data_IF_628868747442
#
_entry.id   IF_628868747442
#
_cell.length_a   1.000
_cell.length_b   1.000
_cell.length_c   1.000
_cell.angle_alpha   90.00
_cell.angle_beta   90.00
_cell.angle_gamma   90.00
#
_symmetry.space_group_name_H-M   'P 1'
#
loop_
_entity.id
_entity.type
_entity.pdbx_description
1 polymer ?
#
# COMPACT_ATOMS: atom_id res chain seq x y z
N UNK A 1 12.94 40.47 10.96
CA UNK A 1 14.60 39.06 11.20
C UNK A 1 14.03 38.34 10.49
N UNK A 2 15.22 38.36 9.27
CA UNK A 2 14.75 37.35 7.71
C UNK A 2 15.36 35.96 8.19
N UNK A 3 14.33 35.10 8.16
CA UNK A 3 14.80 33.31 7.82
C UNK A 3 15.13 33.23 7.19
N UNK A 4 16.40 33.05 6.99
CA UNK A 4 16.90 32.22 5.42
C UNK A 4 16.36 31.03 5.27
N UNK A 5 15.68 30.95 3.90
CA UNK A 5 15.31 29.93 3.92
C UNK A 5 16.59 28.60 3.38
N UNK A 6 16.71 27.89 4.46
CA UNK A 6 17.17 26.43 3.97
C UNK A 6 16.93 25.56 3.24
N UNK A 7 17.77 25.72 1.81
CA UNK A 7 16.96 24.63 0.81
C UNK A 7 16.99 23.28 1.32
N UNK A 8 16.10 22.59 1.49
CA UNK A 8 15.68 21.59 1.63
C UNK A 8 16.22 20.43 0.34
N UNK A 9 17.12 19.87 0.03
CA UNK A 9 17.31 19.11 -0.53
C UNK A 9 16.50 17.66 0.49
N UNK A 10 15.49 17.27 -0.47
CA UNK A 10 14.65 16.03 -0.03
C UNK A 10 15.04 14.87 -1.11
N UNK A 11 15.86 14.15 -0.53
CA UNK A 11 16.64 13.29 -1.10
C UNK A 11 15.14 11.99 -0.87
N UNK A 12 14.62 11.96 -1.72
CA UNK A 12 13.41 10.61 -1.30
C UNK A 12 14.01 9.60 -2.39
N UNK A 13 14.68 8.67 -1.33
CA UNK A 13 15.05 7.66 -1.50
C UNK A 13 14.51 6.32 -2.57
N UNK A 14 13.92 6.69 -3.77
CA UNK A 14 13.44 5.44 -4.11
C UNK A 14 14.18 4.65 -3.92
N UNK A 15 13.54 3.27 -3.18
CA UNK A 15 14.17 2.20 -3.17
C UNK A 15 14.31 1.39 -4.18
N UNK A 16 15.26 1.69 -4.86
CA UNK A 16 15.86 0.92 -6.22
C UNK A 16 16.13 -0.89 -5.90
N UNK A 17 14.92 -1.11 -6.46
CA UNK A 17 14.51 -3.15 -7.06
C UNK A 17 15.73 -3.38 -7.98
N UNK A 18 16.83 -3.29 -7.51
CA UNK A 18 17.99 -4.07 -8.81
C UNK A 18 17.53 -5.72 -8.73
N UNK A 19 17.33 -5.89 -9.30
CA UNK A 19 17.35 -7.79 -9.65
C UNK A 19 18.23 -7.82 -11.05
N UNK A 20 19.39 -8.53 -10.82
CA UNK A 20 19.96 -8.82 -12.07
C UNK A 20 19.59 -10.34 -12.37
N UNK A 21 19.00 -10.08 -13.78
CA UNK A 21 18.70 -11.00 -14.85
C UNK A 21 19.74 -12.22 -15.19
N UNK A 22 19.81 -13.62 -15.26
CA UNK A 22 19.74 -14.60 -16.30
C UNK A 22 18.36 -15.64 -15.66
N UNK A 23 18.11 -15.86 -17.06
CA UNK A 23 17.29 -17.46 -16.98
C UNK A 23 16.87 -17.22 -18.54
N UNK A 24 17.53 -18.79 -18.74
CA UNK A 24 17.58 -19.58 -20.42
C UNK A 24 15.98 -20.48 -20.20
N UNK A 25 15.38 -19.90 -21.12
CA UNK A 25 13.90 -20.68 -20.87
C UNK A 25 13.79 -21.72 -20.94
N UNK A 26 13.08 -23.06 -20.93
CA UNK A 26 12.65 -23.97 -20.79
C UNK A 26 10.94 -23.94 -21.21
N UNK A 27 10.66 -24.60 -22.01
CA UNK A 27 9.29 -24.56 -22.77
C UNK A 27 8.93 -25.67 -22.28
N UNK A 28 7.82 -25.32 -21.80
CA UNK A 28 7.00 -26.72 -21.19
C UNK A 28 5.61 -26.87 -21.89
N UNK A 29 5.45 -27.25 -23.15
CA UNK A 29 4.34 -27.12 -23.69
C UNK A 29 3.34 -28.30 -23.02
N UNK A 30 2.51 -27.70 -22.34
CA UNK A 30 0.83 -28.60 -21.99
C UNK A 30 0.14 -27.81 -22.69
N UNK A 31 -0.30 -28.47 -23.79
CA UNK A 31 -1.53 -28.14 -24.63
C UNK A 31 -2.47 -28.67 -23.78
N UNK A 32 -3.77 -28.46 -23.40
CA UNK A 32 -5.02 -29.05 -23.12
C UNK A 32 -5.91 -28.35 -24.02
N UNK A 33 -6.58 -28.50 -25.27
CA UNK A 33 -7.16 -28.04 -25.78
C UNK A 33 -8.67 -28.22 -25.23
N UNK A 34 -8.99 -26.55 -24.60
CA UNK A 34 -10.56 -26.77 -24.32
C UNK A 34 -11.43 -26.23 -25.27
N UNK A 35 -12.54 -26.61 -25.86
CA UNK A 35 -13.58 -25.62 -27.11
C UNK A 35 -14.14 -24.77 -25.75
N UNK A 36 -14.12 -23.65 -26.60
CA UNK A 36 -15.32 -22.15 -25.85
C UNK A 36 -16.57 -23.17 -25.59
N UNK A 37 -17.41 -23.57 -24.64
CA UNK A 37 -18.27 -23.29 -23.64
C UNK A 37 -18.36 -22.38 -23.19
N UNK A 38 -18.34 -20.84 -23.45
CA UNK A 38 -19.14 -20.05 -22.15
C UNK A 38 -20.26 -19.64 -21.75
N UNK A 39 -19.77 -20.66 -20.44
CA UNK A 39 -20.53 -20.47 -19.62
C UNK A 39 -21.28 -18.91 -19.40
N UNK A 40 -22.49 -18.95 -19.06
CA UNK A 40 -23.19 -17.28 -18.72
C UNK A 40 -22.84 -16.64 -17.54
N UNK A 41 -21.87 -15.50 -17.97
CA UNK A 41 -21.29 -15.12 -16.63
C UNK A 41 -22.21 -15.16 -15.70
N UNK A 42 -22.14 -14.76 -14.32
CA UNK A 42 -23.05 -14.80 -13.41
C UNK A 42 -22.46 -13.36 -12.12
N UNK A 43 -24.05 -12.66 -12.32
CA UNK A 43 -23.83 -12.11 -11.34
C UNK A 43 -23.12 -12.22 -9.84
N UNK A 44 -22.96 -11.36 -8.78
CA UNK A 44 -22.87 -11.86 -7.27
C UNK A 44 -21.83 -13.19 -7.40
N UNK A 45 -21.01 -13.30 -8.23
CA UNK A 45 -19.89 -14.71 -8.25
C UNK A 45 -18.23 -13.78 -8.59
N UNK A 46 -17.49 -14.30 -7.67
CA UNK A 46 -16.15 -14.43 -8.24
C UNK A 46 -15.52 -15.28 -9.35
N UNK A 47 -14.98 -14.81 -10.14
CA UNK A 47 -14.88 -15.32 -11.76
C UNK A 47 -13.14 -15.47 -12.12
N UNK A 48 -12.83 -15.82 -12.47
CA UNK A 48 -11.32 -16.52 -12.73
C UNK A 48 -11.07 -16.20 -14.05
N UNK A 49 -9.60 -15.53 -14.85
CA UNK A 49 -9.67 -15.07 -16.06
C UNK A 49 -8.62 -15.12 -16.21
N UNK A 50 -7.89 -15.86 -17.66
CA UNK A 50 -6.84 -16.19 -18.00
C UNK A 50 -6.28 -14.70 -19.37
N UNK A 51 -5.39 -14.06 -19.42
CA UNK A 51 -5.35 -13.18 -20.39
C UNK A 51 -4.88 -14.45 -21.97
N UNK A 52 -5.73 -14.61 -22.92
CA UNK A 52 -5.06 -15.18 -23.78
C UNK A 52 -3.78 -15.00 -24.36
N UNK A 53 -3.20 -16.45 -24.51
CA UNK A 53 -1.54 -16.19 -24.82
C UNK A 53 -0.87 -15.76 -24.18
N UNK A 54 -0.93 -15.91 -22.73
CA UNK A 54 -0.10 -15.08 -21.77
C UNK A 54 -0.14 -16.18 -20.72
N UNK A 55 0.76 -15.89 -19.52
CA UNK A 55 0.63 -16.57 -18.28
C UNK A 55 0.13 -14.97 -17.39
N UNK A 56 -0.60 -14.12 -17.52
CA UNK A 56 -1.23 -13.02 -17.02
C UNK A 56 -2.71 -13.68 -16.65
N UNK A 57 -3.23 -13.95 -15.17
CA UNK A 57 -4.51 -14.13 -15.24
C UNK A 57 -4.84 -12.97 -13.89
N UNK A 58 -6.58 -12.93 -13.43
CA UNK A 58 -6.85 -11.75 -13.06
C UNK A 58 -8.56 -12.87 -12.21
N UNK A 59 -8.62 -12.02 -10.86
CA UNK A 59 -10.22 -12.48 -10.56
C UNK A 59 -10.62 -10.86 -11.22
N UNK A 60 -12.26 -11.26 -11.07
CA UNK A 60 -13.16 -10.16 -11.27
C UNK A 60 -14.42 -10.23 -10.48
N UNK A 61 -15.22 -9.61 -10.29
CA UNK A 61 -16.73 -9.65 -9.81
C UNK A 61 -17.55 -9.29 -9.96
N UNK A 62 -18.55 -8.99 -10.65
CA UNK A 62 -19.53 -8.51 -11.06
C UNK A 62 -20.58 -8.36 -9.56
N UNK A 63 -21.18 -7.08 -10.22
CA UNK A 63 -22.31 -6.71 -8.70
C UNK A 63 -23.55 -7.05 -9.34
N UNK A 64 -24.43 -7.13 -7.91
CA UNK A 64 -25.64 -8.13 -7.98
C UNK A 64 -26.28 -7.68 -8.81
N UNK A 65 -26.90 -6.15 -9.03
CA UNK A 65 -27.21 -5.29 -9.77
C UNK A 65 -26.83 -5.59 -11.45
N UNK A 66 -26.10 -6.60 -11.60
CA UNK A 66 -24.70 -6.42 -13.22
C UNK A 66 -26.36 -7.13 -14.20
N UNK A 67 -26.02 -6.65 -15.53
CA UNK A 67 -26.82 -6.39 -16.39
C UNK A 67 -26.13 -6.12 -17.88
N UNK A 68 -26.16 -7.01 -18.37
CA UNK A 68 -25.66 -6.85 -20.09
C UNK A 68 -25.09 -6.28 -20.96
N UNK A 69 -26.67 -5.45 -20.75
CA UNK A 69 -26.84 -4.37 -21.64
C UNK A 69 -26.71 -2.69 -21.53
N UNK A 70 -25.88 -2.48 -19.92
CA UNK A 70 -25.50 -1.26 -19.23
C UNK A 70 -24.09 -1.17 -19.21
N UNK A 71 -23.21 -0.13 -19.11
CA UNK A 71 -21.59 -0.02 -18.47
C UNK A 71 -22.00 0.22 -17.40
N UNK A 72 -20.69 -0.27 -16.43
CA UNK A 72 -20.44 -0.14 -15.09
C UNK A 72 -19.08 0.59 -14.76
N UNK A 73 -19.07 1.39 -14.33
CA UNK A 73 -17.45 1.60 -13.64
C UNK A 73 -17.21 0.77 -12.94
N UNK A 74 -15.83 0.63 -12.95
CA UNK A 74 -14.65 -0.34 -12.50
C UNK A 74 -13.60 0.00 -11.58
N UNK A 75 -13.38 -0.79 -10.57
CA UNK A 75 -12.29 -0.86 -9.68
C UNK A 75 -10.88 -1.93 -10.27
N UNK A 76 -9.80 -1.25 -10.44
CA UNK A 76 -8.67 -2.74 -11.03
C UNK A 76 -7.86 -2.55 -8.77
N UNK A 77 -7.64 -3.65 -8.97
CA UNK A 77 -6.96 -3.95 -7.36
C UNK A 77 -5.66 -4.73 -7.82
N UNK A 78 -4.55 -3.73 -6.86
CA UNK A 78 -3.08 -4.19 -7.12
C UNK A 78 -2.87 -4.57 -5.47
N UNK A 79 -2.58 -5.87 -5.08
CA UNK A 79 -1.92 -6.08 -4.16
C UNK A 79 -0.54 -6.54 -4.09
N UNK A 80 0.06 -6.38 -3.03
CA UNK A 80 1.77 -6.31 -3.22
C UNK A 80 2.04 -8.00 -2.94
N UNK A 81 1.51 -8.70 -3.20
CA UNK A 81 1.87 -10.03 -3.40
C UNK A 81 1.63 -11.18 -4.26
N UNK A 82 0.53 -9.86 -5.43
CA UNK A 82 -0.13 -10.77 -6.22
C UNK A 82 -2.01 -11.52 -6.18
N UNK A 83 -1.96 -11.00 -4.84
CA UNK A 83 -3.35 -11.60 -4.23
C UNK A 83 -4.40 -11.11 -4.78
N UNK A 84 -4.88 -11.26 -6.31
CA UNK A 84 -5.94 -10.13 -6.77
C UNK A 84 -7.71 -10.38 -6.01
N UNK A 85 -7.68 -11.50 -5.31
CA UNK A 85 -9.05 -12.12 -4.77
C UNK A 85 -9.07 -11.44 -3.58
N UNK A 86 -8.34 -10.99 -2.95
CA UNK A 86 -8.32 -10.55 -0.92
C UNK A 86 -8.85 -9.55 -1.28
N UNK A 87 -8.58 -8.42 -2.57
CA UNK A 87 -9.49 -6.88 -1.91
C UNK A 87 -10.95 -7.13 -2.65
N UNK A 88 -11.20 -8.22 -3.33
CA UNK A 88 -12.49 -8.28 -4.05
C UNK A 88 -13.53 -9.08 -3.51
N UNK A 89 -12.63 -9.86 -2.20
CA UNK A 89 -13.60 -10.55 -1.46
C UNK A 89 -13.98 -9.58 0.03
N UNK A 90 -12.79 -8.83 -0.18
CA UNK A 90 -13.00 -7.90 0.93
C UNK A 90 -14.01 -6.90 0.97
N UNK A 91 -14.10 -6.26 -0.38
CA UNK A 91 -15.28 -5.10 -0.94
C UNK A 91 -15.72 -5.57 -1.70
N UNK A 92 -16.90 -6.91 -1.86
CA UNK A 92 -17.38 -7.18 -2.81
C UNK A 92 -18.97 -6.83 -2.42
N UNK A 93 -19.13 -6.48 -0.91
CA UNK A 93 -20.14 -6.00 -0.55
C UNK A 93 -20.81 -4.48 -0.90
N UNK A 94 -19.41 -3.77 -0.62
CA UNK A 94 -19.44 -1.91 -0.94
C UNK A 94 -19.53 -1.94 -2.63
N UNK A 95 -18.71 -2.65 -2.99
CA UNK A 95 -18.51 -2.87 -4.66
C UNK A 95 -20.00 -3.43 -5.46
N UNK A 96 -20.80 -3.88 -4.54
CA UNK A 96 -22.40 -4.71 -5.06
C UNK A 96 -23.28 -3.17 -4.89
N UNK A 97 -23.48 -2.89 -3.94
CA UNK A 97 -23.88 -1.92 -3.35
C UNK A 97 -24.21 -0.70 -4.28
N UNK A 98 -22.43 -0.38 -4.85
CA UNK A 98 -22.65 0.88 -5.37
C UNK A 98 -22.53 0.71 -7.35
N UNK A 99 -22.87 -0.57 -7.37
CA UNK A 99 -22.65 -0.94 -8.75
C UNK A 99 -21.14 -1.16 -9.64
N UNK A 100 -20.29 -1.20 -8.27
CA UNK A 100 -18.71 -1.33 -9.05
C UNK A 100 -18.36 -2.86 -9.27
N UNK A 101 -18.39 -3.29 -10.90
CA UNK A 101 -17.40 -4.23 -11.29
C UNK A 101 -15.77 -4.02 -10.43
N UNK A 102 -15.33 -5.18 -9.79
CA UNK A 102 -13.57 -5.38 -9.38
C UNK A 102 -13.14 -6.00 -10.00
N UNK A 103 -12.08 -5.73 -10.54
CA UNK A 103 -10.86 -6.70 -11.11
C UNK A 103 -9.56 -6.78 -10.36
N UNK A 104 -8.94 -7.74 -10.04
CA UNK A 104 -7.76 -7.76 -8.89
C UNK A 104 -6.70 -8.97 -9.77
N UNK A 105 -5.67 -7.93 -9.87
CA UNK A 105 -4.08 -8.53 -10.58
C UNK A 105 -3.95 -9.85 -9.67
N UNK A 106 -3.70 -11.03 -10.23
CA UNK A 106 -2.75 -12.33 -9.76
C UNK A 106 -1.45 -12.75 -9.98
N UNK A 107 -0.80 -11.11 -10.24
CA UNK A 107 0.62 -11.42 -11.45
C UNK A 107 1.57 -10.18 -10.58
N UNK A 108 1.06 -8.94 -10.36
CA UNK A 108 1.58 -7.90 -9.65
C UNK A 108 1.81 -7.96 -8.55
N UNK A 109 3.13 -8.45 -8.37
CA UNK A 109 3.66 -8.03 -6.92
C UNK A 109 4.90 -7.38 -6.75
N UNK A 110 5.53 -7.12 -5.56
CA UNK A 110 6.73 -6.41 -5.72
C UNK A 110 7.66 -7.16 -5.80
N UNK A 111 8.52 -6.26 -6.52
CA UNK A 111 10.38 -6.72 -6.97
C UNK A 111 10.44 -6.95 -8.54
N UNK A 112 9.06 -6.83 -9.15
CA UNK A 112 8.97 -7.04 -10.37
C UNK A 112 9.87 -5.98 -11.21
N UNK A 113 10.40 -6.03 -12.51
CA UNK A 113 10.68 -4.76 -13.44
C UNK A 113 9.85 -4.08 -13.81
N UNK A 114 9.65 -2.86 -14.14
CA UNK A 114 8.99 -1.85 -14.90
C UNK A 114 8.17 -2.65 -15.69
N UNK A 115 9.35 -3.24 -16.68
CA UNK A 115 8.16 -4.00 -18.11
C UNK A 115 7.62 -4.62 -17.99
N UNK A 116 7.63 -5.55 -17.03
CA UNK A 116 6.76 -6.52 -16.14
C UNK A 116 5.56 -5.76 -16.30
N UNK A 117 5.37 -4.94 -15.26
CA UNK A 117 4.19 -4.55 -14.86
C UNK A 117 3.42 -3.78 -15.40
N UNK A 118 4.27 -3.26 -16.32
CA UNK A 118 3.60 -2.71 -17.67
C UNK A 118 2.74 -3.70 -18.56
N UNK A 119 3.36 -4.32 -18.78
CA UNK A 119 2.54 -6.24 -19.39
C UNK A 119 1.61 -6.50 -18.61
N UNK A 120 1.73 -6.59 -17.55
CA UNK A 120 0.43 -6.96 -16.15
C UNK A 120 -0.66 -5.88 -16.61
N UNK A 121 -0.45 -4.72 -16.23
CA UNK A 121 -1.59 -3.77 -16.36
C UNK A 121 -2.49 -3.64 -17.46
N UNK A 122 -1.71 -3.83 -18.95
CA UNK A 122 -1.81 -3.10 -20.10
C UNK A 122 -2.56 -4.48 -20.82
N UNK A 123 -2.16 -5.67 -20.12
CA UNK A 123 -3.19 -7.04 -20.73
C UNK A 123 -4.06 -7.15 -20.03
N UNK A 124 -4.32 -6.72 -18.83
CA UNK A 124 -5.47 -6.98 -17.36
C UNK A 124 -6.47 -5.83 -18.20
N UNK A 125 -6.19 -4.70 -18.68
CA UNK A 125 -6.84 -3.59 -18.70
C UNK A 125 -8.08 -3.82 -20.31
N UNK A 126 -6.76 -4.46 -21.01
CA UNK A 126 -7.60 -4.43 -22.27
C UNK A 126 -8.30 -6.01 -22.79
N UNK A 127 -8.11 -6.93 -21.58
CA UNK A 127 -8.80 -8.15 -21.94
C UNK A 127 -10.23 -7.82 -21.12
N UNK A 128 -10.34 -7.60 -19.73
CA UNK A 128 -11.33 -7.21 -18.91
C UNK A 128 -12.08 -5.93 -19.71
N UNK A 129 -11.76 -4.86 -20.45
CA UNK A 129 -12.54 -3.86 -20.91
C UNK A 129 -13.15 -4.57 -22.08
N UNK A 130 -12.19 -5.75 -22.76
CA UNK A 130 -13.08 -6.25 -23.83
C UNK A 130 -13.81 -7.28 -23.45
N UNK A 131 -14.13 -7.47 -22.60
CA UNK A 131 -15.13 -8.92 -21.73
C UNK A 131 -16.43 -8.59 -21.46
N UNK A 132 -15.94 -7.20 -20.25
CA UNK A 132 -16.68 -7.30 -19.28
C UNK A 132 -17.44 -5.55 -19.81
N UNK A 133 -18.49 -5.70 -18.77
CA UNK A 133 -19.37 -4.07 -19.55
C UNK A 133 -18.83 -2.83 -18.89
N UNK A 134 -17.92 -2.68 -19.23
CA UNK A 134 -17.19 -1.40 -18.15
C UNK A 134 -17.66 -0.34 -19.20
N UNK A 135 -17.58 0.84 -18.06
CA UNK A 135 -17.52 2.07 -18.75
C UNK A 135 -16.65 2.98 -18.68
N UNK A 136 -15.96 3.11 -20.00
CA UNK A 136 -14.51 3.00 -20.02
C UNK A 136 -13.93 4.98 -19.56
N UNK A 137 -15.48 5.77 -19.51
CA UNK A 137 -14.80 7.14 -19.04
C UNK A 137 -14.98 6.86 -17.34
N UNK A 138 -15.03 5.62 -16.30
CA UNK A 138 -15.59 5.49 -15.36
C UNK A 138 -13.79 4.14 -14.50
N UNK A 139 -13.06 4.17 -15.13
CA UNK A 139 -11.96 3.50 -14.90
C UNK A 139 -11.23 3.90 -13.97
N UNK A 140 -11.23 3.32 -12.73
CA UNK A 140 -10.61 3.39 -11.33
C UNK A 140 -8.96 2.56 -11.11
N UNK A 141 -8.48 2.60 -10.42
CA UNK A 141 -7.34 1.72 -9.51
C UNK A 141 -7.32 1.89 -8.07
N UNK A 142 -7.26 0.68 -7.07
CA UNK A 142 -6.78 0.78 -5.91
C UNK A 142 -5.72 -0.34 -5.75
N UNK A 143 -4.84 0.14 -4.82
CA UNK A 143 -3.51 -0.62 -4.66
C UNK A 143 -3.55 -0.53 -3.54
N UNK A 144 -2.68 -1.53 -2.41
CA UNK A 144 -1.74 -1.25 -0.85
C UNK A 144 -0.43 -1.95 -1.30
N UNK A 145 0.34 -0.77 -0.22
CA UNK A 145 1.94 -0.77 0.11
C UNK A 145 2.38 -0.62 -1.72
N UNK A 146 2.78 -1.46 -1.69
CA UNK A 146 3.64 -1.53 -3.50
C UNK A 146 2.95 -2.32 -4.28
N UNK A 147 1.66 -2.36 -4.35
CA UNK A 147 0.18 -2.01 -5.13
C UNK A 147 -0.37 -1.52 -5.02
N UNK A 148 -0.25 0.18 -4.25
CA UNK A 148 -0.84 0.89 -4.54
C UNK A 148 0.16 2.23 -5.32
N UNK A 149 1.85 1.68 -5.45
CA UNK A 149 2.38 2.75 -6.56
C UNK A 149 1.93 1.95 -8.11
N UNK A 150 1.48 0.49 -7.87
CA UNK A 150 1.33 -0.27 -9.08
C UNK A 150 -0.14 0.88 -9.60
N UNK A 151 -0.82 1.18 -8.59
CA UNK A 151 -2.35 1.60 -9.24
C UNK A 151 -2.12 3.18 -9.14
N UNK A 152 -1.01 3.43 -8.95
CA UNK A 152 -0.48 5.05 -9.59
C UNK A 152 0.23 4.49 -10.97
N UNK A 153 1.03 3.99 -10.90
CA UNK A 153 1.39 3.71 -12.50
C UNK A 153 0.71 3.07 -13.37
N UNK A 154 -0.36 2.51 -13.52
CA UNK A 154 -1.35 2.65 -14.19
C UNK A 154 -2.19 3.33 -14.65
N UNK A 155 -2.39 4.56 -13.97
CA UNK A 155 -2.70 5.59 -14.23
C UNK A 155 -1.85 7.20 -14.63
N UNK A 156 -0.77 6.95 -15.01
CA UNK A 156 0.16 7.19 -15.47
C UNK A 156 0.52 6.11 -17.35
N UNK A 157 0.12 5.12 -17.42
CA UNK A 157 0.32 3.96 -18.87
C UNK A 157 -1.23 4.80 -19.31
N UNK A 158 -2.49 5.49 -19.06
CA UNK A 158 -3.81 5.55 -19.60
C UNK A 158 -4.03 7.02 -18.83
N UNK A 159 -5.02 7.74 -19.96
CA UNK A 159 -5.63 8.69 -19.18
C UNK A 159 -7.27 8.18 -19.15
N UNK A 160 -7.47 7.31 -19.53
CA UNK A 160 -8.34 5.99 -19.07
C UNK A 160 -9.05 6.16 -17.45
N UNK A 161 -7.87 5.86 -16.95
CA UNK A 161 -8.05 6.01 -15.31
C UNK A 161 -8.47 7.28 -15.06
N UNK A 162 -9.43 7.50 -14.44
CA UNK A 162 -10.30 8.76 -13.99
C UNK A 162 -9.66 9.14 -12.14
N UNK A 163 -9.52 8.20 -11.67
CA UNK A 163 -9.35 8.28 -10.04
C UNK A 163 -8.03 6.88 -9.44
N UNK A 164 -7.52 7.56 -8.98
CA UNK A 164 -6.27 6.27 -7.73
C UNK A 164 -6.74 6.10 -6.58
N UNK A 165 -6.87 5.34 -5.84
CA UNK A 165 -6.69 5.00 -4.13
C UNK A 165 -5.92 4.52 -4.16
N UNK A 166 -4.80 5.00 -3.22
CA UNK A 166 -3.20 4.40 -2.83
C UNK A 166 -3.31 4.30 -1.54
N UNK A 167 -3.46 3.25 -1.00
CA UNK A 167 -3.26 2.85 0.30
C UNK A 167 -1.92 2.28 0.90
N UNK A 168 -1.56 2.86 2.12
CA UNK A 168 -0.27 2.38 2.64
C UNK A 168 0.80 2.39 2.09
N UNK A 169 0.96 3.69 0.64
CA UNK A 169 2.04 3.40 0.14
C UNK A 169 1.66 4.95 -0.69
N UNK A 170 2.76 6.28 -0.82
CA UNK A 170 2.49 7.33 -1.51
C UNK A 170 3.43 6.87 -3.33
N UNK A 171 2.95 7.87 -3.87
CA UNK A 171 3.90 7.82 -5.64
C UNK A 171 5.40 7.30 -4.93
N UNK A 172 5.38 6.36 -6.06
CA UNK A 172 6.61 5.78 -6.33
C UNK A 172 8.03 7.25 -6.52
N UNK A 173 7.60 8.06 -7.23
CA UNK A 173 7.90 9.06 -7.76
C UNK A 173 7.59 10.40 -7.48
N UNK A 174 7.96 11.48 -7.34
CA UNK A 174 7.63 12.67 -7.24
C UNK A 174 6.73 13.13 -8.22
N UNK A 175 5.72 13.27 -8.47
CA UNK A 175 4.79 14.07 -9.62
C UNK A 175 5.98 15.23 -10.06
N UNK A 176 5.96 15.54 -11.13
CA UNK A 176 6.39 16.97 -11.51
C UNK A 176 5.35 17.64 -12.20
N UNK A 177 3.73 17.04 -12.86
CA UNK A 177 3.06 17.63 -13.95
C UNK A 177 1.92 17.10 -13.39
N UNK A 178 0.51 18.09 -13.22
CA UNK A 178 -0.70 17.94 -13.21
C UNK A 178 -1.21 16.69 -13.10
N UNK A 179 -1.99 15.76 -12.21
CA UNK A 179 -2.49 14.48 -12.41
C UNK A 179 -3.67 14.63 -13.35
N UNK A 180 -3.72 13.59 -14.22
CA UNK A 180 -4.56 13.38 -15.27
C UNK A 180 -6.01 12.53 -14.65
N UNK A 181 -5.96 12.41 -13.11
CA UNK A 181 -6.38 11.24 -12.56
C UNK A 181 -7.21 11.77 -11.03
N UNK A 182 -7.91 11.97 -10.56
CA UNK A 182 -8.23 12.37 -8.88
C UNK A 182 -7.38 11.25 -7.87
N UNK A 183 -6.75 11.75 -6.62
CA UNK A 183 -6.20 11.06 -6.01
C UNK A 183 -6.40 10.65 -4.73
N UNK A 184 -6.39 9.94 -4.40
CA UNK A 184 -7.00 9.41 -2.98
C UNK A 184 -5.88 8.76 -2.23
N UNK A 185 -5.48 9.09 -1.33
CA UNK A 185 -4.39 8.44 -0.42
C UNK A 185 -5.39 7.80 0.80
N UNK A 186 -4.71 7.20 1.48
CA UNK A 186 -5.44 6.49 2.66
C UNK A 186 -4.48 5.75 3.58
N UNK A 187 -3.94 6.09 4.78
CA UNK A 187 -2.90 5.55 5.57
C UNK A 187 -3.25 5.52 7.25
N UNK A 188 -2.65 4.53 7.67
CA UNK A 188 -2.96 4.61 9.02
C UNK A 188 -2.24 5.59 9.78
N UNK A 189 -2.66 5.84 11.04
CA UNK A 189 -1.73 6.66 12.01
C UNK A 189 -0.03 6.06 12.30
N UNK A 190 -0.56 4.40 12.51
CA UNK A 190 0.82 4.13 12.94
C UNK A 190 1.86 3.40 11.63
N UNK A 191 1.16 3.57 10.57
CA UNK A 191 1.74 3.11 9.26
C UNK A 191 3.42 3.70 9.28
N UNK A 192 3.99 3.03 8.71
CA UNK A 192 5.62 3.32 8.44
C UNK A 192 5.55 4.34 7.15
N UNK A 193 4.70 3.97 6.50
CA UNK A 193 4.66 5.11 5.44
C UNK A 193 3.88 6.23 5.31
N UNK A 194 3.48 6.58 6.81
CA UNK A 194 2.65 7.39 6.68
C UNK A 194 3.16 9.41 6.19
N UNK A 195 4.50 9.55 6.72
CA UNK A 195 4.98 10.77 5.94
C UNK A 195 5.08 10.27 4.57
N UNK A 196 5.04 9.45 4.01
CA UNK A 196 5.24 9.39 2.75
C UNK A 196 3.84 10.44 2.25
N UNK A 197 2.57 10.18 2.57
CA UNK A 197 1.18 10.76 2.38
C UNK A 197 1.70 12.11 2.95
N UNK A 198 2.22 12.60 4.09
CA UNK A 198 2.26 14.15 4.74
C UNK A 198 3.07 14.96 3.97
N UNK A 199 4.24 14.30 3.33
CA UNK A 199 5.23 14.53 2.46
C UNK A 199 4.91 15.11 1.18
N UNK A 200 3.77 14.30 0.64
CA UNK A 200 3.17 14.62 -0.34
C UNK A 200 2.41 15.76 -0.96
N UNK A 201 1.55 16.16 0.30
CA UNK A 201 0.56 17.09 0.00
C UNK A 201 0.96 18.37 -0.13
N UNK A 202 2.19 19.09 -0.08
CA UNK A 202 2.61 20.35 -0.58
C UNK A 202 2.96 20.17 -1.76
N UNK A 203 3.42 18.83 -2.12
CA UNK A 203 4.03 18.34 -3.89
C UNK A 203 2.82 18.31 -4.17
N UNK A 204 1.19 17.70 -4.20
CA UNK A 204 -0.18 17.93 -4.80
C UNK A 204 -0.55 19.31 -4.76
N UNK A 205 -0.80 20.24 -3.91
CA UNK A 205 -0.88 21.49 -3.64
C UNK A 205 -0.09 22.06 -4.27
N UNK A 206 1.00 22.31 -4.82
CA UNK A 206 1.96 22.83 -6.10
C UNK A 206 1.73 22.97 -7.38
N UNK A 207 1.13 21.57 -7.63
CA UNK A 207 1.01 20.99 -9.17
C UNK A 207 -0.80 21.13 -9.47
N UNK A 208 -1.47 21.14 -8.29
CA UNK A 208 -3.13 21.71 -8.36
C UNK A 208 -3.85 20.56 -8.47
N UNK A 209 -3.23 19.30 -8.21
CA UNK A 209 -3.31 18.01 -8.15
C UNK A 209 -4.91 18.08 -7.27
N UNK A 210 -6.46 17.15 -7.96
CA UNK A 210 -7.57 17.15 -7.19
C UNK A 210 -7.32 16.25 -6.64
N UNK A 211 -6.97 16.01 -5.28
CA UNK A 211 -6.74 15.25 -4.15
C UNK A 211 -7.54 14.92 -2.56
N UNK A 212 -7.29 13.74 -2.33
CA UNK A 212 -7.25 13.89 -0.78
C UNK A 212 -6.66 12.94 -0.35
N UNK A 213 -6.33 13.51 0.98
CA UNK A 213 -5.64 11.96 2.25
C UNK A 213 -6.28 12.21 3.27
N UNK A 214 -6.48 10.58 3.57
CA UNK A 214 -7.28 10.17 4.42
C UNK A 214 -6.35 9.34 5.50
N UNK A 215 -6.35 10.38 6.83
CA UNK A 215 -6.08 8.93 7.50
C UNK A 215 -6.66 8.53 8.96
N UNK A 216 -6.44 7.19 9.50
CA UNK A 216 -7.53 6.40 9.83
C UNK A 216 -6.53 6.14 11.25
N UNK A 217 -7.13 5.77 12.13
CA UNK A 217 -6.48 4.91 13.37
C UNK A 217 -6.23 3.10 13.05
N UNK A 218 -5.11 3.37 12.38
CA UNK A 218 -4.70 1.90 12.40
C UNK A 218 -3.65 1.66 11.93
N UNK A 219 -2.76 0.46 11.19
CA UNK A 219 -1.53 0.16 11.04
C UNK A 219 -1.30 0.16 9.30
N UNK A 220 -0.60 -0.55 9.03
CA UNK A 220 0.19 -0.74 7.44
C UNK A 220 -0.63 -2.06 7.55
N UNK A 221 -2.18 -1.53 6.69
CA UNK A 221 -2.87 -2.68 6.58
C UNK A 221 -4.03 -2.06 5.54
N UNK A 222 -4.92 -2.92 4.26
CA UNK A 222 -5.50 -2.71 4.10
C UNK A 222 -7.02 -1.98 4.93
N UNK A 223 -7.55 -0.92 3.69
CA UNK A 223 -8.46 -0.28 5.35
C UNK A 223 -9.92 -0.89 5.00
N UNK A 224 -10.78 -0.38 6.32
CA UNK A 224 -12.18 -1.18 6.00
C UNK A 224 -12.80 -0.89 5.59
N UNK A 225 -14.20 -1.21 5.25
CA UNK A 225 -15.18 -1.36 4.53
C UNK A 225 -16.00 0.38 4.44
N UNK A 226 -15.99 0.41 5.45
CA UNK A 226 -16.11 2.11 5.80
C UNK A 226 -15.20 3.00 4.58
N UNK A 227 -13.99 2.81 5.00
CA UNK A 227 -13.18 3.82 4.28
C UNK A 227 -12.95 3.36 2.61
N UNK A 228 -13.15 1.98 2.09
CA UNK A 228 -13.47 2.01 0.92
C UNK A 228 -14.81 2.60 0.29
N UNK A 229 -15.81 2.96 1.28
CA UNK A 229 -17.22 3.34 0.81
C UNK A 229 -16.59 4.70 0.88
N UNK A 230 -16.08 5.42 1.66
CA UNK A 230 -15.52 6.82 1.15
C UNK A 230 -14.49 6.84 -0.22
N UNK A 231 -13.70 5.78 -0.58
CA UNK A 231 -13.46 5.65 -1.60
C UNK A 231 -14.20 5.81 -3.15
N UNK A 232 -15.31 4.80 -2.85
CA UNK A 232 -16.44 4.54 -3.69
C UNK A 232 -17.08 6.42 -3.71
N UNK A 233 -17.46 7.09 -2.61
CA UNK A 233 -17.83 8.37 -2.72
C UNK A 233 -17.16 9.42 -3.04
N UNK A 234 -15.63 9.22 -3.53
CA UNK A 234 -14.81 10.20 -3.53
C UNK A 234 -14.74 10.34 -5.35
N UNK A 235 -15.01 8.55 -5.88
CA UNK A 235 -14.86 8.76 -7.41
C UNK A 235 -16.49 8.96 -7.75
N UNK A 236 -17.56 8.99 -7.15
CA UNK A 236 -18.63 9.03 -7.34
C UNK A 236 -18.72 11.04 -7.58
N UNK A 237 -18.81 11.52 -6.09
CA UNK A 237 -18.32 13.10 -6.97
C UNK A 237 -17.46 13.61 -7.42
N UNK A 238 -16.29 13.04 -8.08
CA UNK A 238 -15.67 13.60 -8.88
C UNK A 238 -15.84 13.41 -10.41
N UNK A 239 -16.66 11.97 -10.18
CA UNK A 239 -17.49 12.03 -11.87
C UNK A 239 -18.49 12.85 -12.07
N UNK A 240 -19.24 13.45 -11.53
CA UNK A 240 -20.36 14.27 -11.30
C UNK A 240 -19.71 15.90 -11.19
N UNK A 241 -18.96 16.15 -10.61
CA UNK A 241 -17.98 17.59 -10.90
C UNK A 241 -17.39 17.37 -12.50
N UNK A 242 -17.01 16.50 -12.98
CA UNK A 242 -16.25 15.88 -14.31
C UNK A 242 -17.42 16.24 -15.19
N UNK A 243 -18.79 15.89 -15.02
CA UNK A 243 -20.10 15.98 -15.49
C UNK A 243 -19.65 14.17 -16.75
N UNK A 244 -18.63 13.75 -15.80
CA UNK A 244 -18.87 12.12 -16.39
C UNK A 244 -20.12 11.40 -16.18
N UNK A 245 -20.69 11.59 -15.01
CA UNK A 245 -22.27 11.02 -15.13
C UNK A 245 -23.11 12.64 -14.30
N UNK A 246 -24.40 12.74 -14.75
CA UNK A 246 -25.06 13.22 -13.87
C UNK A 246 -25.37 13.54 -12.84
N UNK A 247 -25.31 14.75 -11.99
CA UNK A 247 -25.44 15.15 -10.57
C UNK A 247 -26.65 14.36 -9.95
N UNK A 248 -26.65 13.90 -8.85
CA UNK A 248 -27.10 12.81 -8.17
C UNK A 248 -27.61 13.40 -6.72
N UNK A 249 -28.80 13.76 -6.56
CA UNK A 249 -28.89 14.46 -4.67
C UNK A 249 -28.99 13.27 -3.83
N UNK A 250 -29.66 12.10 -4.42
CA UNK A 250 -29.43 10.95 -3.34
C UNK A 250 -27.93 10.63 -3.20
N UNK A 251 -27.00 10.50 -3.68
CA UNK A 251 -25.46 10.35 -4.03
C UNK A 251 -24.59 11.73 -3.02
N UNK A 252 -25.09 12.66 -3.52
CA UNK A 252 -24.68 13.61 -3.01
C UNK A 252 -24.86 13.74 -1.56
N UNK A 253 -26.58 13.81 -0.64
CA UNK A 253 -27.11 13.48 0.11
C UNK A 253 -26.82 12.19 1.12
N UNK A 254 -26.05 11.21 0.71
CA UNK A 254 -26.06 10.12 0.97
C UNK A 254 -24.04 10.48 1.47
N UNK A 255 -23.29 10.88 0.76
CA UNK A 255 -22.43 11.58 1.49
C UNK A 255 -22.00 12.23 2.67
N UNK A 256 -23.19 13.76 2.51
CA UNK A 256 -23.43 14.19 3.28
C UNK A 256 -23.40 13.72 4.37
N UNK A 257 -24.30 12.88 4.75
CA UNK A 257 -25.04 11.99 6.06
C UNK A 257 -23.90 11.33 6.63
N UNK A 258 -22.99 10.88 5.86
CA UNK A 258 -22.11 9.66 6.09
C UNK A 258 -20.69 10.87 7.23
N UNK A 259 -20.80 11.53 6.38
CA UNK A 259 -19.52 12.26 7.03
C UNK A 259 -19.83 13.34 8.56
N UNK A 260 -21.16 13.90 8.05
CA UNK A 260 -22.08 14.15 9.20
C UNK A 260 -22.27 13.46 10.75
N UNK A 261 -22.14 12.17 10.27
CA UNK A 261 -22.46 11.48 11.37
C UNK A 261 -21.15 11.25 11.93
N UNK A 262 -19.67 11.32 10.93
CA UNK A 262 -18.77 10.94 11.30
C UNK A 262 -18.22 12.23 12.33
N UNK A 263 -18.52 13.41 11.61
CA UNK A 263 -18.14 14.41 11.99
C UNK A 263 -18.99 14.79 13.78
N UNK A 264 -20.08 14.51 13.54
CA UNK A 264 -20.53 14.43 15.19
C UNK A 264 -20.23 13.33 16.31
N UNK A 265 -20.05 12.42 15.93
CA UNK A 265 -19.05 11.43 16.50
C UNK A 265 -18.12 11.64 17.12
N UNK A 266 -17.40 12.19 16.26
CA UNK A 266 -15.97 13.18 17.11
C UNK A 266 -15.66 13.99 17.88
N UNK A 267 -17.19 15.09 17.12
CA UNK A 267 -17.23 16.11 18.85
C UNK A 267 -17.86 15.86 19.69
N UNK A 268 -18.55 14.59 19.39
CA UNK A 268 -19.26 14.11 20.58
C UNK A 268 -18.21 13.21 22.11
N UNK A 269 -17.23 12.79 21.14
CA UNK A 269 -16.25 12.00 21.25
C UNK A 269 -15.16 13.12 22.15
N UNK A 270 -15.12 14.34 22.00
CA UNK A 270 -14.04 15.72 22.22
C UNK A 270 -13.08 15.18 21.39
N UNK A 271 -13.05 14.23 20.11
CA UNK A 271 -11.61 14.45 18.95
C UNK A 271 -12.13 15.38 18.45
N UNK A 272 -12.26 16.63 18.63
CA UNK A 272 -12.06 18.15 17.78
C UNK A 272 -11.23 18.05 16.28
N UNK A 273 -9.98 17.65 16.89
CA UNK A 273 -9.02 17.44 15.56
C UNK A 273 -9.91 16.77 14.63
N UNK A 274 -10.27 15.46 14.41
CA UNK A 274 -10.56 14.81 13.64
C UNK A 274 -11.80 14.84 13.31
N UNK A 275 -12.96 16.01 14.05
CA UNK A 275 -13.94 16.19 13.70
C UNK A 275 -13.49 17.50 12.38
N UNK A 276 -12.32 18.13 12.59
CA UNK A 276 -11.97 19.15 11.87
C UNK A 276 -11.40 18.46 10.62
N UNK A 277 -10.17 17.70 10.65
CA UNK A 277 -10.28 16.91 9.07
C UNK A 277 -11.41 16.25 8.64
N UNK A 278 -12.74 16.04 8.74
CA UNK A 278 -13.57 15.53 8.26
C UNK A 278 -14.29 16.18 7.82
N UNK A 279 -14.30 17.51 8.39
CA UNK A 279 -15.15 18.71 7.91
C UNK A 279 -14.14 18.88 6.28
N UNK A 280 -12.91 19.07 6.18
CA UNK A 280 -12.37 19.23 5.44
C UNK A 280 -12.76 18.50 3.82
N UNK A 281 -12.60 17.21 4.45
CA UNK A 281 -12.75 15.97 3.42
C UNK A 281 -13.96 15.75 3.06
N UNK A 282 -16.04 16.26 3.96
CA UNK A 282 -16.68 16.48 3.55
C UNK A 282 -16.77 17.41 2.41
N UNK A 283 -15.92 18.90 2.88
CA UNK A 283 -15.60 20.23 2.12
C UNK A 283 -15.36 19.68 0.52
N UNK A 284 -14.24 19.18 0.48
CA UNK A 284 -13.27 18.54 -0.68
C UNK A 284 -14.36 17.57 -1.29
N UNK A 285 -15.55 16.82 -0.87
CA UNK A 285 -15.91 15.78 -1.52
C UNK A 285 -17.29 16.47 -2.32
N UNK A 286 -17.77 17.67 -1.63
CA UNK A 286 -18.97 18.33 -2.11
C UNK A 286 -18.79 19.36 -2.78
N UNK A 287 -17.59 20.08 -2.59
CA UNK A 287 -17.61 21.39 -3.40
C UNK A 287 -17.80 21.57 -4.81
N UNK A 288 -18.72 22.33 -5.74
CA UNK A 288 -18.82 22.28 -6.65
C UNK A 288 -19.92 21.58 -6.75
N UNK A 289 -20.58 20.50 -6.34
CA UNK A 289 -22.03 19.70 -6.04
C UNK A 289 -22.97 20.45 -5.46
N UNK A 290 -23.02 21.23 -4.25
CA UNK A 290 -23.66 21.81 -3.40
C UNK A 290 -23.13 22.87 -2.70
N UNK A 291 -24.41 23.32 -1.88
CA UNK A 291 -24.00 24.92 -0.99
C UNK A 291 -23.16 24.65 -0.10
N UNK A 292 -21.67 24.65 0.23
CA UNK A 292 -21.07 24.86 1.41
C UNK A 292 -20.66 25.25 2.31
N UNK A 293 -21.46 26.39 2.40
CA UNK A 293 -21.68 27.73 2.96
C UNK A 293 -21.30 27.24 4.55
N UNK A 294 -22.40 26.43 4.93
CA UNK A 294 -22.52 26.05 6.32
C UNK A 294 -21.22 25.47 6.86
N UNK A 295 -20.60 24.29 6.23
CA UNK A 295 -19.52 23.25 7.02
C UNK A 295 -18.28 24.38 6.48
N UNK A 296 -18.29 24.98 5.83
CA UNK A 296 -16.99 26.37 5.74
C UNK A 296 -17.20 26.88 6.84
N UNK A 297 -18.48 27.79 7.14
CA UNK A 297 -18.78 28.25 8.63
C UNK A 297 -18.36 26.62 9.35
N UNK A 298 -18.15 26.00 9.64
CA UNK A 298 -18.35 25.17 10.75
C UNK A 298 -16.42 24.61 10.81
N UNK A 299 -15.82 24.92 9.56
CA UNK A 299 -14.33 24.52 9.62
C UNK A 299 -13.66 25.67 10.20
N UNK A 300 -14.04 27.11 9.71
CA UNK A 300 -13.47 28.15 10.66
C UNK A 300 -13.52 28.41 11.92
N UNK A 301 -14.79 27.30 12.71
CA UNK A 301 -15.02 27.76 13.80
C UNK A 301 -14.06 26.55 14.51
N UNK A 302 -14.06 25.04 14.02
CA UNK A 302 -13.37 24.29 14.58
C UNK A 302 -11.81 24.62 14.14
N UNK A 303 -11.42 25.19 13.17
CA UNK A 303 -9.79 25.78 13.27
C UNK A 303 -9.15 26.39 14.34
N UNK A 304 -10.29 27.67 14.79
CA UNK A 304 -9.66 28.69 15.81
C UNK A 304 -9.90 27.71 17.07
N UNK A 305 -10.24 26.63 17.40
CA UNK A 305 -10.21 25.89 19.18
C UNK A 305 -9.10 26.07 19.15
N UNK A 306 -8.77 25.63 20.42
CA UNK A 306 -7.20 25.34 20.97
C UNK A 306 -7.21 24.45 20.35
N UNK A 307 -7.79 22.95 21.15
CA UNK A 307 -7.57 21.29 20.49
C UNK A 307 -7.05 21.35 19.22
N UNK A 308 -7.69 21.73 18.13
CA UNK A 308 -7.20 22.13 16.80
C UNK A 308 -5.80 22.78 16.39
N UNK A 309 -5.34 23.96 17.12
CA UNK A 309 -4.53 24.16 16.91
C UNK A 309 -3.09 23.45 17.51
N UNK A 310 -3.66 23.35 18.60
CA UNK A 310 -2.65 22.38 19.34
C UNK A 310 -2.01 21.39 18.76
N UNK A 311 -3.17 20.52 18.08
CA UNK A 311 -2.77 19.26 17.80
C UNK A 311 -1.69 19.23 16.40
N UNK A 312 -2.50 20.23 15.44
CA UNK A 312 -1.59 21.35 14.50
C UNK A 312 -0.12 21.55 14.38
N UNK A 313 -0.58 21.69 15.30
CA UNK A 313 1.45 22.36 15.86
C UNK A 313 2.12 20.85 16.39
N UNK A 314 1.20 20.12 17.66
CA UNK A 314 2.23 18.75 17.61
C UNK A 314 2.78 18.14 16.61
N UNK A 315 1.97 18.01 15.77
CA UNK A 315 1.81 17.01 14.51
C UNK A 315 2.95 17.62 13.36
N UNK A 316 3.63 18.95 13.50
CA UNK A 316 4.46 19.16 12.60
C UNK A 316 5.82 19.67 13.63
N UNK A 317 5.60 19.19 14.53
CA UNK A 317 7.16 19.20 15.37
C UNK A 317 6.94 17.73 15.69
N UNK A 318 5.90 16.95 15.82
CA UNK A 318 6.23 15.13 15.52
C UNK A 318 6.96 14.66 14.07
N UNK A 319 6.31 15.81 13.11
CA UNK A 319 7.24 15.11 11.59
C UNK A 319 8.95 15.02 11.40
N UNK A 320 9.02 16.51 12.42
CA UNK A 320 10.27 16.75 12.24
C UNK A 320 11.00 15.77 12.67
N UNK A 321 10.36 15.31 14.15
CA UNK A 321 11.13 15.07 15.05
C UNK A 321 11.08 13.11 14.53
N UNK A 322 10.18 12.76 13.93
CA UNK A 322 10.21 11.41 13.33
C UNK A 322 11.08 11.30 12.04
N UNK A 323 11.46 12.52 10.90
CA UNK A 323 12.55 12.34 10.24
C UNK A 323 13.98 12.49 10.53
N UNK A 324 13.87 13.13 11.79
CA UNK A 324 15.48 13.37 12.50
C UNK A 324 15.89 11.95 12.85
N UNK A 325 14.90 11.51 13.67
CA UNK A 325 15.19 10.02 14.51
C UNK A 325 15.02 9.08 13.14
N UNK A 326 14.38 8.78 12.41
CA UNK A 326 14.42 7.70 10.81
C UNK A 326 15.98 7.83 10.31
N UNK A 327 16.42 9.00 10.26
CA UNK A 327 17.98 9.66 9.26
C UNK A 327 18.57 8.72 10.72
N UNK A 328 18.74 8.93 11.89
CA UNK A 328 19.57 8.91 12.74
C UNK A 328 19.86 7.47 12.22
N UNK A 329 18.92 6.39 12.44
CA UNK A 329 18.79 5.12 12.67
C UNK A 329 19.96 4.90 11.45
N UNK A 330 19.91 5.32 10.39
CA UNK A 330 20.69 4.69 9.29
C UNK A 330 22.49 5.06 9.82
N UNK A 331 22.47 6.05 10.06
CA UNK A 331 24.05 6.03 10.63
C UNK A 331 23.95 5.03 12.05
N UNK A 332 23.22 4.49 12.63
CA UNK A 332 22.95 4.08 14.29
C UNK A 332 23.47 2.50 13.40
N UNK A 333 22.74 1.91 12.45
CA UNK A 333 23.38 0.29 12.50
C UNK A 333 24.53 0.54 11.78
N UNK A 334 25.62 1.41 11.75
CA UNK A 334 27.08 1.23 11.12
C UNK A 334 27.98 1.71 12.51
N UNK A 335 27.19 2.23 13.44
CA UNK A 335 27.94 2.80 14.18
C UNK A 335 27.89 2.76 15.80
N UNK A 336 26.64 2.27 16.06
CA UNK A 336 26.45 1.85 17.50
C UNK A 336 25.85 0.46 17.90
N UNK A 337 26.55 0.02 18.86
CA UNK A 337 26.62 -1.90 19.41
C UNK A 337 25.38 -1.78 19.99
N UNK A 338 25.33 -3.36 20.15
CA UNK A 338 23.98 -4.05 20.72
C UNK A 338 23.64 -3.27 22.16
N UNK A 339 24.08 -2.88 22.79
CA UNK A 339 24.33 -2.23 24.43
C UNK A 339 23.30 -0.91 24.21
N UNK A 340 23.29 -0.50 23.19
CA UNK A 340 23.07 1.04 22.47
C UNK A 340 21.68 0.89 22.17
N UNK A 341 21.56 -0.32 21.21
CA UNK A 341 20.60 -0.87 20.26
C UNK A 341 19.67 -1.17 21.22
N UNK A 342 19.51 -2.22 22.64
CA UNK A 342 18.89 -2.42 23.49
C UNK A 342 18.51 -1.12 24.05
N UNK A 343 19.06 -0.23 24.62
CA UNK A 343 18.34 0.59 25.47
C UNK A 343 17.51 1.28 24.54
N UNK A 344 17.99 1.71 23.07
CA UNK A 344 17.16 2.84 22.33
C UNK A 344 15.65 1.63 21.92
N UNK A 345 15.50 0.01 21.48
CA UNK A 345 14.58 -0.03 21.72
C UNK A 345 13.60 -0.47 22.89
N UNK A 346 14.46 -0.63 24.11
CA UNK A 346 13.12 -0.86 25.37
C UNK A 346 12.81 1.11 25.24
N UNK A 347 13.80 2.03 25.22
CA UNK A 347 12.52 3.67 24.64
C UNK A 347 11.81 3.43 23.95
N UNK A 348 11.94 3.28 22.71
CA UNK A 348 11.02 3.37 21.98
C UNK A 348 10.08 2.75 22.28
N UNK A 349 9.90 1.53 22.60
CA UNK A 349 8.35 0.21 23.15
C UNK A 349 7.82 1.37 24.62
N UNK A 350 8.68 2.01 25.24
CA UNK A 350 7.92 2.67 26.29
C UNK A 350 7.32 3.67 25.56
N UNK A 351 7.78 3.81 24.96
CA UNK A 351 6.93 5.65 24.47
C UNK A 351 5.70 5.03 23.43
N UNK A 352 5.99 4.18 22.21
CA UNK A 352 4.90 3.37 21.85
C UNK A 352 3.70 2.92 22.34
N UNK A 353 3.87 2.34 23.64
CA UNK A 353 2.30 2.17 24.48
C UNK A 353 1.86 2.92 24.35
N UNK A 354 1.35 4.12 24.41
CA UNK A 354 0.02 5.15 24.43
C UNK A 354 -0.69 5.72 23.05
N UNK A 355 -1.57 5.61 22.90
CA UNK A 355 -2.28 5.76 21.99
C UNK A 355 -2.67 7.59 21.61
N UNK A 356 -1.41 8.28 21.95
CA UNK A 356 -0.95 9.61 21.80
C UNK A 356 -0.54 9.62 20.38
N UNK A 357 -0.52 11.01 19.93
CA UNK A 357 0.25 11.29 18.71
C UNK A 357 1.42 11.03 18.47
N UNK A 358 2.27 11.47 19.83
CA UNK A 358 3.48 10.89 20.03
C UNK A 358 3.77 9.84 19.66
N UNK A 359 2.91 8.71 20.79
CA UNK A 359 3.00 7.65 20.58
C UNK A 359 3.14 6.59 19.38
N UNK A 360 1.98 7.13 18.72
CA UNK A 360 1.52 6.69 17.13
C UNK A 360 2.71 6.95 16.55
N UNK A 361 3.31 7.97 16.52
CA UNK A 361 5.02 8.41 15.96
C UNK A 361 5.78 7.46 16.39
N UNK A 362 5.99 6.94 17.82
CA UNK A 362 7.14 5.93 18.06
C UNK A 362 6.70 4.46 17.54
N UNK A 363 5.05 4.35 17.59
CA UNK A 363 4.96 2.77 16.72
C UNK A 363 5.67 3.09 14.88
N UNK A 364 4.80 4.00 14.23
CA UNK A 364 5.91 4.35 13.23
C UNK A 364 7.40 4.30 12.72
N UNK A 365 7.97 4.39 14.07
CA UNK A 365 8.99 4.29 13.94
C UNK A 365 10.12 2.75 14.06
N UNK A 366 9.15 2.66 15.50
CA UNK A 366 9.34 0.95 15.23
C UNK A 366 9.09 0.34 14.32
N UNK A 367 8.14 0.61 13.40
CA UNK A 367 7.67 -0.26 12.40
C UNK A 367 8.46 -0.23 11.27
N UNK A 368 9.07 1.15 10.98
CA UNK A 368 10.16 1.84 9.90
C UNK A 368 11.46 0.99 10.20
N UNK A 369 11.93 0.40 11.34
CA UNK A 369 13.03 0.22 11.96
C UNK A 369 12.99 -1.65 11.47
N UNK A 370 11.91 -2.00 11.89
CA UNK A 370 11.38 -3.75 10.74
C UNK A 370 11.65 -3.22 9.44
N UNK A 371 11.29 -2.24 8.25
CA UNK A 371 11.70 -2.20 7.42
C UNK A 371 12.82 -2.24 6.60
N UNK A 372 13.54 -1.54 7.28
CA UNK A 372 14.97 -1.02 7.23
C UNK A 372 15.91 -2.32 7.96
N UNK A 373 15.96 -3.05 8.94
CA UNK A 373 16.42 -4.06 9.01
C UNK A 373 15.91 -5.36 7.68
N UNK A 374 14.83 -5.07 7.32
CA UNK A 374 14.58 -6.45 6.22
C UNK A 374 15.80 -6.11 5.10
N UNK A 375 15.64 -4.39 4.66
CA UNK A 375 16.73 -4.07 3.60
C UNK A 375 17.87 -4.09 3.69
N UNK A 376 18.46 -4.00 4.81
CA UNK A 376 19.59 -4.08 5.08
C UNK A 376 20.13 -5.88 5.19
N UNK A 377 19.38 -6.28 6.00
CA UNK A 377 19.61 -8.03 6.06
C UNK A 377 19.65 -8.41 4.31
N UNK A 378 18.76 -7.62 3.87
CA UNK A 378 18.99 -8.17 2.19
C UNK A 378 20.07 -7.44 1.51
N UNK A 379 20.43 -6.15 1.55
CA UNK A 379 21.83 -5.66 1.12
C UNK A 379 23.31 -6.10 1.63
N UNK A 380 22.92 -6.52 2.92
CA UNK A 380 24.36 -7.15 3.73
C UNK A 380 24.49 -8.47 3.40
N UNK A 381 23.75 -9.11 2.99
CA UNK A 381 23.62 -10.47 2.45
C UNK A 381 24.40 -11.10 0.95
N UNK A 382 23.52 -10.19 0.63
CA UNK A 382 23.89 -10.18 -0.71
C UNK A 382 25.90 -9.84 -0.98
N UNK A 383 25.87 -8.53 -0.30
CA UNK A 383 27.43 -8.34 -0.11
C UNK A 383 28.23 -9.01 0.99
N UNK A 384 27.98 -10.21 1.52
CA UNK A 384 28.40 -10.58 2.41
C UNK A 384 29.02 -10.36 3.15
N UNK A 385 28.25 -9.11 3.95
CA UNK A 385 29.01 -8.02 4.50
C UNK A 385 27.96 -9.12 6.49
N UNK A 386 29.02 -9.53 6.85
CA UNK A 386 28.90 -10.46 7.94
C UNK A 386 28.48 -9.75 9.34
N UNK A 387 29.13 -8.69 9.90
CA UNK A 387 28.96 -7.43 10.59
C UNK A 387 27.51 -6.89 10.34
N UNK A 388 27.40 -6.16 9.42
CA UNK A 388 26.13 -5.18 9.34
C UNK A 388 24.97 -6.52 9.58
N UNK A 389 25.26 -7.42 9.04
CA UNK A 389 23.87 -8.79 8.76
C UNK A 389 23.95 -8.99 10.63
N UNK A 390 24.42 -9.42 11.30
CA UNK A 390 24.53 -9.36 12.62
C UNK A 390 23.82 -7.89 13.51
N UNK A 391 24.55 -7.21 13.68
CA UNK A 391 23.75 -6.51 13.79
C UNK A 391 22.44 -5.82 13.67
N UNK A 392 22.28 -6.02 12.04
CA UNK A 392 20.87 -6.46 11.74
C UNK A 392 19.88 -6.85 12.43
N UNK A 393 20.31 -8.26 12.37
CA UNK A 393 19.17 -9.52 12.81
C UNK A 393 19.18 -9.44 14.60
N UNK A 394 20.37 -8.58 15.02
CA UNK A 394 19.86 -8.12 16.32
C UNK A 394 18.59 -7.56 16.96
N UNK A 395 18.73 -6.04 16.09
CA UNK A 395 17.81 -5.24 15.76
C UNK A 395 16.85 -5.50 15.03
N UNK A 396 16.86 -6.65 14.45
CA UNK A 396 15.35 -7.25 13.81
C UNK A 396 14.68 -8.26 14.79
N UNK A 397 15.30 -9.24 15.26
CA UNK A 397 14.68 -9.65 16.28
C UNK A 397 13.60 -9.23 17.37
N UNK A 398 14.26 -7.89 18.09
CA UNK A 398 13.71 -7.64 19.06
C UNK A 398 12.64 -6.67 18.38
N UNK A 399 12.57 -5.97 17.37
CA UNK A 399 11.12 -5.58 16.60
C UNK A 399 10.30 -6.54 16.56
N UNK A 400 10.58 -7.44 15.72
CA UNK A 400 9.68 -8.66 15.21
C UNK A 400 10.11 -10.27 16.31
N UNK A 401 9.80 -10.52 17.22
CA UNK A 401 10.10 -11.89 17.46
C UNK A 401 10.20 -13.24 16.67
N UNK A 402 8.82 -12.94 16.10
CA UNK A 402 8.27 -14.03 15.02
C UNK A 402 8.53 -13.51 13.76
N UNK A 403 9.15 -13.20 13.34
CA UNK A 403 8.84 -12.85 11.68
C UNK A 403 9.61 -13.99 10.78
N UNK A 404 9.10 -14.17 9.77
CA UNK A 404 9.77 -15.25 9.08
C UNK A 404 10.99 -14.81 8.30
N UNK A 405 11.23 -13.64 7.99
CA UNK A 405 11.76 -12.69 7.09
C UNK A 405 13.34 -12.63 8.35
N UNK A 406 13.36 -12.62 9.81
CA UNK A 406 14.19 -12.66 10.53
C UNK A 406 15.00 -13.94 10.42
N UNK A 407 14.20 -15.13 10.47
CA UNK A 407 14.72 -16.69 10.20
C UNK A 407 15.41 -17.16 9.13
N UNK A 408 14.82 -16.23 7.55
CA UNK A 408 15.47 -16.80 6.53
C UNK A 408 16.72 -15.87 6.36
N UNK A 409 16.93 -15.21 7.17
CA UNK A 409 18.20 -13.79 7.16
C UNK A 409 19.15 -14.65 8.42
N UNK A 410 18.35 -14.95 9.13
CA UNK A 410 19.81 -15.92 9.83
C UNK A 410 20.15 -17.28 9.18
N UNK A 411 19.20 -17.83 8.43
CA UNK A 411 19.68 -18.93 8.08
C UNK A 411 21.02 -18.16 6.68
N UNK A 412 20.85 -17.10 5.94
CA UNK A 412 21.77 -16.89 5.26
C UNK A 412 22.95 -16.38 6.27
N UNK A 413 23.17 -15.38 7.01
CA UNK A 413 24.16 -15.75 8.09
C UNK A 413 24.45 -17.08 8.34
N UNK A 414 24.26 -17.90 8.55
CA UNK A 414 24.61 -19.03 8.99
C UNK A 414 25.66 -19.60 8.38
N UNK A 415 24.68 -19.92 6.74
CA UNK A 415 25.30 -20.06 5.20
C UNK A 415 26.62 -18.93 4.89
N UNK A 416 26.78 -18.01 5.30
CA UNK A 416 28.22 -17.03 5.13
C UNK A 416 29.10 -17.35 6.02
N UNK A 417 28.64 -18.37 6.96
CA UNK A 417 29.69 -19.12 8.48
C UNK A 417 30.05 -20.05 7.85
N UNK A 418 29.53 -20.53 7.38
CA UNK A 418 29.45 -22.31 6.67
C UNK A 418 28.95 -23.15 7.82
N UNK A 419 27.85 -22.41 8.67
CA UNK A 419 27.43 -22.97 9.84
C UNK A 419 25.90 -23.93 9.07
N UNK A 420 26.03 -24.92 8.34
CA UNK A 420 25.42 -25.94 7.82
C UNK A 420 24.66 -26.53 8.38
N UNK A 421 24.48 -26.91 9.56
CA UNK A 421 22.86 -27.39 10.60
C UNK A 421 22.40 -26.03 10.99
N UNK A 422 22.98 -25.38 11.53
CA UNK A 422 22.21 -23.84 11.77
C UNK A 422 21.52 -22.90 10.66
N UNK A 423 22.20 -23.18 9.58
CA UNK A 423 21.43 -22.66 8.16
C UNK A 423 20.30 -23.49 7.89
N UNK A 424 19.97 -24.80 8.05
CA UNK A 424 18.95 -25.83 7.83
C UNK A 424 17.93 -25.47 8.71
N UNK A 425 18.47 -25.20 10.18
CA UNK A 425 17.49 -25.25 11.11
C UNK A 425 16.39 -23.89 11.06
N UNK A 426 17.51 -23.08 10.59
CA UNK A 426 16.64 -21.44 10.98
C UNK A 426 15.73 -21.37 9.39
N UNK A 427 16.13 -22.19 8.09
CA UNK A 427 15.44 -22.09 7.27
C UNK A 427 14.39 -22.76 7.02
N UNK A 428 14.26 -24.02 8.21
CA UNK A 428 12.86 -24.57 8.38
C UNK A 428 12.07 -23.54 9.00
N UNK A 429 12.56 -23.32 10.31
CA UNK A 429 11.66 -22.32 11.11
C UNK A 429 11.79 -21.31 10.09
N UNK A 430 11.60 -21.01 9.53
CA UNK A 430 11.54 -19.59 8.55
C UNK A 430 9.68 -20.15 7.38
N UNK A 431 10.51 -20.92 6.76
CA UNK A 431 9.25 -21.52 6.43
C UNK A 431 8.12 -22.05 7.26
N UNK A 432 8.14 -22.41 8.02
CA UNK A 432 7.17 -22.70 9.70
C UNK A 432 7.01 -22.05 9.41
N UNK A 433 7.39 -20.18 9.49
CA UNK A 433 6.86 -19.25 10.15
C UNK A 433 6.03 -18.80 9.05
N UNK A 434 5.92 -19.19 7.45
CA UNK A 434 4.98 -18.97 6.34
C UNK A 434 5.70 -18.35 5.68
N UNK A 435 7.41 -18.07 5.52
CA UNK A 435 8.29 -17.91 4.20
C UNK A 435 8.38 -18.50 3.42
N UNK A 436 7.85 -18.37 2.17
CA UNK A 436 7.21 -18.78 0.72
C UNK A 436 8.36 -19.11 -0.47
N UNK A 437 8.56 -17.71 -0.44
CA UNK A 437 9.41 -17.58 -1.73
C UNK A 437 10.55 -18.56 -2.07
N UNK A 438 10.06 -19.51 -2.68
CA UNK A 438 10.84 -20.52 -3.58
C UNK A 438 11.94 -20.02 -4.55
N UNK A 439 11.88 -18.94 -4.90
CA UNK A 439 12.77 -18.14 -5.88
C UNK A 439 13.75 -17.71 -5.25
N UNK A 440 13.28 -17.35 -4.09
CA UNK A 440 14.49 -16.39 -3.52
C UNK A 440 15.15 -17.46 -2.54
N UNK A 441 15.11 -18.72 -1.87
CA UNK A 441 15.65 -19.57 -1.07
C UNK A 441 16.54 -20.27 -2.61
N UNK A 442 16.45 -20.20 -3.78
CA UNK A 442 17.06 -20.91 -4.87
C UNK A 442 17.88 -20.25 -5.53
N UNK A 443 17.88 -19.19 -5.65
CA UNK A 443 18.52 -18.24 -6.00
C UNK A 443 20.20 -17.59 -4.62
N UNK A 444 19.28 -18.43 -3.57
CA UNK A 444 20.44 -17.34 -2.29
C UNK A 444 21.94 -18.25 -2.40
N UNK A 445 22.65 -17.56 -2.72
CA UNK A 445 24.07 -17.97 -2.73
C UNK A 445 24.87 -18.05 -1.27
N UNK A 446 24.47 -17.89 0.02
CA UNK A 446 24.55 -18.25 1.40
C UNK A 446 23.88 -19.84 1.27
N UNK A 447 23.09 -20.76 0.61
CA UNK A 447 22.51 -21.73 0.91
C UNK A 447 23.36 -22.84 -0.03
N UNK A 448 24.28 -22.20 -1.15
CA UNK A 448 24.73 -22.66 -1.82
C UNK A 448 25.70 -24.41 -0.66
N UNK A 449 26.32 -23.73 0.65
CA UNK A 449 26.16 -25.23 1.48
C UNK A 449 25.44 -26.25 1.95
N UNK A 450 24.14 -25.74 1.53
CA UNK A 450 23.08 -26.96 2.01
C UNK A 450 22.11 -27.29 0.57
N UNK A 451 22.29 -26.36 -0.47
CA UNK A 451 22.03 -26.90 -0.95
C UNK A 451 22.42 -28.50 -2.06
N UNK A 452 21.24 -29.16 -2.57
CA UNK A 452 21.94 -30.52 -2.81
C UNK A 452 21.74 -31.71 -1.55
N UNK A 453 21.36 -31.17 -0.16
CA UNK A 453 21.17 -32.14 0.95
C UNK A 453 20.13 -32.59 1.07
N UNK A 454 19.74 -33.73 1.39
CA UNK A 454 18.27 -34.37 1.53
C UNK A 454 17.75 -33.44 2.41
N UNK A 455 18.20 -32.79 3.32
CA UNK A 455 17.42 -32.35 4.18
C UNK A 455 17.05 -30.89 3.81
N UNK A 456 17.63 -30.54 2.75
CA UNK A 456 17.35 -29.18 2.07
C UNK A 456 16.44 -29.12 0.84
N UNK A 457 16.34 -30.65 0.17
CA UNK A 457 15.23 -30.83 -1.14
C UNK A 457 13.36 -31.27 0.21
N UNK A 458 13.88 -31.74 1.27
CA UNK A 458 12.69 -31.69 2.06
C UNK A 458 12.16 -30.63 2.44
N UNK A 459 12.64 -29.56 2.72
CA UNK A 459 12.82 -28.24 3.00
C UNK A 459 11.50 -27.55 2.12
N UNK A 460 12.19 -28.11 0.92
CA UNK A 460 11.68 -27.06 -0.55
C UNK A 460 10.42 -28.01 -0.80
N UNK A 461 10.34 -29.05 -0.76
CA UNK A 461 8.64 -29.84 -0.97
C UNK A 461 7.66 -29.54 0.05
N UNK A 462 8.19 -28.88 1.12
CA UNK A 462 6.87 -28.58 2.29
C UNK A 462 6.62 -27.00 2.06
N UNK A 463 7.04 -26.24 0.84
CA UNK A 463 6.87 -24.94 0.70
C UNK A 463 5.81 -25.28 -0.24
N UNK A 464 4.10 -24.85 -0.17
CA UNK A 464 3.01 -24.64 -0.84
C UNK A 464 2.65 -23.57 -1.99
#
# INVERSE_FOLDING_TARGET
MKLTAIKLIILVFSIALISCQNTKTKTINNTSNNTDNEQPIKANTIHYESVKNSNINYAYYLPEGYDSTRKYPVIFFFDSHAKGTLPIEKYKKISSEYNFITVGSNNSKNGLPQQEYSNIISSTFRDAISKLQIDTARIYTMGFSGGARIAILAAYETEKVKGVVACGASFPYQPSNKLAFNFLGIVGNQDFNYLEFENMKPILDKIHANYQITNFNGVHEWPSDSLFEEAILWFECNAMKNNSIPKNEKSINRTISIFENQITNYENSNYIYNAYLKTITLINYINNLTDISEYTKKLNNLKNKIEVKNSLKEIEELKVLELVTQKGYYNAFQTKDTIWWTSELKNIEQKCATNTLRGQLFFRIRNFLGIMCYSNCNSATKQANIELLKITLFVYKNVSENNPDYYYFTACLNGLQNNKNAAIENLKKAIELGFNDIAQIQNEYAFNIIKGTQEYSVLMSNIQ
#
